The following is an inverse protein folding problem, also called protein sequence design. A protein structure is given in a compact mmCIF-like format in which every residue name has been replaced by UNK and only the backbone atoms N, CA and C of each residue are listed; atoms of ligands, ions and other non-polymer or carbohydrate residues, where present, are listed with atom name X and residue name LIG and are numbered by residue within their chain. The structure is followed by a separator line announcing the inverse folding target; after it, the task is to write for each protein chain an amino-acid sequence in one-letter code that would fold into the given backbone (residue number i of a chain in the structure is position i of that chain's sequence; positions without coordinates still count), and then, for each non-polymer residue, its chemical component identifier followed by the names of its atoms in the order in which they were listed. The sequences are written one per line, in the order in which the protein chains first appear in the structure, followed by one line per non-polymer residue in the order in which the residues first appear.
data_IF_779961111636
#
_entry.id   IF_779961111636
#
_cell.length_a   1.000
_cell.length_b   1.000
_cell.length_c   1.000
_cell.angle_alpha   90.00
_cell.angle_beta   90.00
_cell.angle_gamma   90.00
#
_symmetry.space_group_name_H-M   'P 1'
#
loop_
_entity.id
_entity.type
_entity.pdbx_description
1 polymer ?
#
# COMPACT_ATOMS: atom_id res chain seq x y z
N UNK A 1 21.05 63.56 38.92
CA UNK A 1 21.52 61.73 38.83
C UNK A 1 20.36 61.06 38.20
N UNK A 2 20.46 60.95 36.84
CA UNK A 2 19.32 60.01 36.45
C UNK A 2 20.46 59.79 35.08
N UNK A 3 20.93 58.96 35.18
CA UNK A 3 21.80 58.32 33.43
C UNK A 3 22.50 57.73 33.85
N UNK A 4 22.22 56.33 34.61
CA UNK A 4 23.06 55.28 34.44
C UNK A 4 21.54 53.79 34.05
N UNK A 5 20.50 53.86 33.30
CA UNK A 5 19.86 52.67 33.32
C UNK A 5 19.34 51.93 32.16
N UNK A 6 20.41 51.89 30.75
CA UNK A 6 19.77 51.84 29.58
C UNK A 6 20.80 50.99 28.75
N UNK A 7 21.86 50.47 29.53
CA UNK A 7 22.24 49.75 28.93
C UNK A 7 22.43 48.05 28.66
N UNK A 8 21.55 47.21 29.11
CA UNK A 8 21.28 45.95 29.62
C UNK A 8 20.35 45.65 29.38
N UNK A 9 19.81 45.45 27.81
CA UNK A 9 19.18 44.87 27.01
C UNK A 9 19.17 44.99 25.80
N UNK A 10 20.04 44.87 25.49
CA UNK A 10 20.13 44.49 23.85
C UNK A 10 21.07 42.65 24.02
N UNK A 11 20.10 41.63 23.66
CA UNK A 11 20.60 40.26 23.58
C UNK A 11 22.19 39.72 22.74
N UNK A 12 22.63 39.45 23.73
CA UNK A 12 24.66 39.46 23.01
C UNK A 12 24.23 38.62 21.49
N UNK A 13 24.76 39.26 20.44
CA UNK A 13 25.07 38.45 19.27
C UNK A 13 25.57 37.21 19.11
N UNK A 14 26.09 36.81 20.79
CA UNK A 14 26.60 35.39 20.60
C UNK A 14 25.56 34.42 20.20
N UNK A 15 24.37 34.82 20.75
CA UNK A 15 23.10 33.48 20.68
C UNK A 15 22.69 33.72 19.38
N UNK A 16 22.28 34.57 18.24
CA UNK A 16 22.21 34.22 16.68
C UNK A 16 23.44 33.77 15.91
N UNK A 17 24.86 33.65 16.38
CA UNK A 17 25.52 32.79 15.98
C UNK A 17 25.48 31.20 16.14
N UNK A 18 25.10 30.88 17.54
CA UNK A 18 24.86 30.23 18.46
C UNK A 18 23.71 28.93 17.58
N UNK A 19 22.60 29.84 16.81
CA UNK A 19 21.31 29.11 16.04
C UNK A 19 21.76 29.40 14.50
N UNK A 20 22.89 29.40 13.73
CA UNK A 20 23.43 29.79 13.31
C UNK A 20 24.68 28.66 12.73
N UNK A 21 25.02 28.30 13.96
CA UNK A 21 26.05 27.19 13.75
C UNK A 21 25.40 25.83 14.56
N UNK A 22 24.20 25.50 14.75
CA UNK A 22 23.44 24.48 14.85
C UNK A 22 22.61 24.54 13.74
N UNK A 23 22.18 25.39 12.95
CA UNK A 23 22.48 25.16 11.25
C UNK A 23 23.00 24.59 10.92
N UNK A 24 24.11 24.74 10.98
CA UNK A 24 25.51 24.49 10.40
C UNK A 24 26.10 23.32 10.95
N UNK A 25 25.58 22.38 11.88
CA UNK A 25 25.73 21.14 12.30
C UNK A 25 24.94 20.23 11.71
N UNK A 26 26.16 20.45 10.89
CA UNK A 26 26.01 19.37 9.73
C UNK A 26 24.73 18.54 9.48
N UNK A 27 23.61 18.65 8.49
CA UNK A 27 22.72 17.23 8.14
C UNK A 27 24.28 16.74 7.43
N UNK A 28 24.48 16.01 8.51
CA UNK A 28 25.64 14.79 7.91
C UNK A 28 25.39 14.54 6.97
N UNK A 29 26.16 14.54 5.95
CA UNK A 29 26.32 13.64 4.44
C UNK A 29 26.08 12.23 4.34
N UNK A 30 26.46 12.15 5.67
CA UNK A 30 26.86 10.14 6.42
C UNK A 30 25.31 9.98 6.70
N UNK A 31 25.03 10.95 7.26
CA UNK A 31 23.53 10.20 7.48
C UNK A 31 22.48 10.32 6.24
N UNK A 32 22.49 11.60 5.69
CA UNK A 32 21.70 11.56 4.31
C UNK A 32 21.92 10.08 3.35
N UNK A 33 23.18 9.97 3.55
CA UNK A 33 23.93 8.70 2.73
C UNK A 33 22.96 7.58 2.93
N UNK A 34 22.72 7.42 4.40
CA UNK A 34 22.41 6.23 5.25
C UNK A 34 20.90 6.01 4.99
N UNK A 35 20.15 7.53 5.27
CA UNK A 35 18.73 7.57 4.98
C UNK A 35 18.62 7.26 3.81
N UNK A 36 18.94 7.77 2.51
CA UNK A 36 18.67 7.78 0.93
C UNK A 36 18.64 5.83 0.58
N UNK A 37 19.97 5.35 1.09
CA UNK A 37 20.31 3.72 0.68
C UNK A 37 19.11 3.12 1.79
N UNK A 38 18.57 3.84 2.56
CA UNK A 38 17.78 2.80 3.27
C UNK A 38 16.29 2.92 2.82
N UNK A 39 16.17 4.07 2.35
CA UNK A 39 14.57 4.31 1.27
C UNK A 39 14.77 3.87 -0.29
N UNK A 40 15.93 3.80 -0.75
CA UNK A 40 15.75 3.01 -1.90
C UNK A 40 15.68 1.55 -1.33
N UNK A 41 16.54 0.70 -0.93
CA UNK A 41 16.22 -0.51 -0.10
C UNK A 41 14.87 -0.71 -0.23
N UNK A 42 13.86 0.36 0.88
CA UNK A 42 12.69 -0.21 0.87
C UNK A 42 11.44 0.02 -0.08
N UNK A 43 11.81 1.11 -1.37
CA UNK A 43 10.77 0.96 -2.53
C UNK A 43 11.51 0.01 -4.03
N UNK A 44 13.03 -1.16 -3.68
CA UNK A 44 12.89 -1.86 -4.40
C UNK A 44 12.16 -3.27 -4.02
N UNK A 45 12.70 -3.29 -2.78
CA UNK A 45 11.89 -4.57 -1.68
C UNK A 45 10.23 -4.62 -2.26
N UNK A 46 9.71 -3.35 -1.57
CA UNK A 46 8.07 -3.27 -1.91
C UNK A 46 8.11 -3.44 -3.01
N UNK A 47 8.59 -2.02 -4.04
CA UNK A 47 7.96 -2.56 -5.93
C UNK A 47 8.01 -3.85 -5.88
N UNK A 48 9.31 -4.67 -5.25
CA UNK A 48 9.40 -6.11 -5.92
C UNK A 48 8.12 -7.10 -5.91
N UNK A 49 7.77 -6.99 -4.46
CA UNK A 49 6.26 -7.41 -3.58
C UNK A 49 5.45 -6.87 -4.73
N UNK A 50 5.19 -5.95 -5.17
CA UNK A 50 4.13 -5.22 -5.58
C UNK A 50 3.70 -5.67 -6.89
N UNK A 51 5.26 -5.78 -7.60
CA UNK A 51 4.85 -6.45 -8.71
C UNK A 51 4.56 -7.82 -9.22
N UNK A 52 5.60 -8.65 -8.21
CA UNK A 52 4.95 -10.50 -7.98
C UNK A 52 2.94 -10.15 -7.86
N UNK A 53 2.13 -9.38 -6.66
CA UNK A 53 1.14 -9.36 -6.50
C UNK A 53 0.23 -8.72 -7.50
N UNK A 54 0.74 -7.83 -8.57
CA UNK A 54 0.08 -7.17 -9.71
C UNK A 54 -0.22 -8.20 -10.54
N UNK A 55 1.34 -8.99 -11.35
CA UNK A 55 1.39 -10.58 -12.24
C UNK A 55 0.72 -11.72 -11.46
N UNK A 56 0.51 -11.68 -10.00
CA UNK A 56 -0.53 -12.53 -9.61
C UNK A 56 -2.26 -12.42 -10.27
N UNK A 57 -2.51 -11.01 -9.83
CA UNK A 57 -3.87 -10.00 -9.88
C UNK A 57 -4.05 -10.26 -11.19
N UNK A 58 -3.49 -9.82 -12.48
CA UNK A 58 -3.50 -9.95 -13.99
C UNK A 58 -3.91 -11.45 -14.21
N UNK A 59 -2.84 -12.76 -14.05
CA UNK A 59 -3.51 -13.53 -14.24
C UNK A 59 -4.88 -14.28 -14.10
N UNK A 60 -5.42 -14.21 -12.71
CA UNK A 60 -6.60 -14.14 -12.02
C UNK A 60 -7.90 -13.54 -12.71
N UNK A 61 -6.91 -12.38 -13.12
CA UNK A 61 -8.65 -11.47 -13.82
C UNK A 61 -8.53 -11.77 -15.03
N UNK A 62 -7.29 -12.07 -16.29
CA UNK A 62 -7.47 -12.64 -17.33
C UNK A 62 -8.35 -13.97 -17.57
N UNK A 63 -8.21 -14.94 -16.40
CA UNK A 63 -8.74 -16.34 -16.35
C UNK A 63 -10.11 -16.03 -15.85
N UNK A 64 -10.41 -14.97 -14.99
CA UNK A 64 -12.19 -14.49 -14.57
C UNK A 64 -12.53 -14.38 -15.49
N UNK A 65 -12.24 -13.25 -16.63
CA UNK A 65 -12.84 -12.64 -17.90
C UNK A 65 -12.84 -13.41 -19.40
N UNK A 66 -12.03 -14.74 -19.38
CA UNK A 66 -12.53 -15.83 -20.15
C UNK A 66 -13.42 -16.61 -19.64
N UNK A 67 -13.13 -17.37 -18.29
CA UNK A 67 -14.40 -18.03 -17.88
C UNK A 67 -15.71 -17.13 -17.84
N UNK A 68 -15.84 -16.30 -17.48
CA UNK A 68 -17.25 -15.24 -17.92
C UNK A 68 -17.79 -15.64 -18.72
N UNK A 69 -17.22 -15.11 -20.00
CA UNK A 69 -17.04 -15.06 -21.39
C UNK A 69 -17.76 -16.53 -22.08
N UNK A 70 -16.94 -17.65 -21.60
CA UNK A 70 -17.01 -18.46 -22.23
C UNK A 70 -18.88 -19.63 -21.46
N UNK A 71 -18.86 -19.17 -20.15
CA UNK A 71 -20.60 -19.30 -19.78
C UNK A 71 -21.68 -18.34 -20.03
N UNK A 72 -20.97 -17.09 -20.50
CA UNK A 72 -22.07 -16.59 -21.19
C UNK A 72 -22.58 -16.75 -22.74
N UNK A 73 -21.41 -17.57 -23.21
CA UNK A 73 -21.76 -18.02 -24.62
C UNK A 73 -22.98 -19.51 -24.45
N UNK A 74 -22.73 -20.40 -23.18
CA UNK A 74 -23.43 -21.79 -23.25
C UNK A 74 -25.15 -21.39 -22.16
N UNK A 75 -25.36 -20.54 -22.01
CA UNK A 75 -26.72 -20.07 -20.89
C UNK A 75 -27.44 -19.32 -21.31
N UNK A 76 -28.66 -20.30 -21.83
CA UNK A 76 -29.58 -19.61 -22.70
C UNK A 76 -30.71 -19.74 -21.35
N UNK A 77 -30.44 -18.84 -20.38
CA UNK A 77 -31.28 -18.82 -19.05
C UNK A 77 -31.83 -17.68 -18.80
N UNK A 78 -32.94 -18.01 -17.60
CA UNK A 78 -33.41 -15.85 -17.37
C UNK A 78 -32.08 -15.54 -16.64
N UNK A 79 -32.28 -13.68 -17.05
CA UNK A 79 -31.09 -13.46 -16.90
C UNK A 79 -30.56 -12.82 -15.44
N UNK A 80 -31.56 -13.11 -14.69
CA UNK A 80 -31.23 -12.50 -12.96
C UNK A 80 -30.45 -13.96 -12.20
N UNK A 81 -30.74 -15.17 -12.62
CA UNK A 81 -30.19 -16.33 -12.10
C UNK A 81 -28.50 -16.72 -13.27
N UNK A 82 -28.31 -16.06 -14.41
CA UNK A 82 -27.09 -16.23 -14.78
C UNK A 82 -26.69 -14.75 -14.81
N UNK A 83 -27.06 -13.63 -13.92
CA UNK A 83 -26.49 -13.22 -13.48
C UNK A 83 -25.37 -12.97 -11.85
N UNK A 84 -26.28 -13.74 -11.16
CA UNK A 84 -25.92 -14.34 -9.92
C UNK A 84 -25.20 -15.76 -9.76
N UNK A 85 -25.25 -16.40 -11.03
CA UNK A 85 -24.19 -17.82 -11.43
C UNK A 85 -23.05 -17.05 -11.67
N UNK A 86 -22.63 -16.34 -12.43
CA UNK A 86 -21.67 -15.85 -12.63
C UNK A 86 -20.95 -14.95 -11.94
N UNK A 87 -21.80 -14.09 -11.32
CA UNK A 87 -21.25 -12.94 -10.10
C UNK A 87 -20.78 -13.28 -8.72
N UNK A 88 -21.18 -14.32 -8.38
CA UNK A 88 -20.69 -14.86 -6.83
C UNK A 88 -19.69 -15.71 -7.26
N UNK A 89 -18.91 -16.23 -8.01
CA UNK A 89 -17.66 -16.52 -8.14
C UNK A 89 -16.60 -15.85 -8.38
N UNK A 90 -17.48 -15.27 -9.42
CA UNK A 90 -15.90 -13.72 -9.47
C UNK A 90 -16.08 -13.33 -8.39
N UNK A 91 -16.56 -12.92 -7.46
CA UNK A 91 -16.21 -12.03 -6.66
C UNK A 91 -15.71 -12.72 -5.56
N UNK A 92 -16.09 -13.78 -5.58
CA UNK A 92 -15.56 -15.13 -4.68
C UNK A 92 -14.18 -15.39 -4.82
N UNK A 93 -13.91 -15.39 -6.10
CA UNK A 93 -12.24 -15.52 -6.73
C UNK A 93 -11.50 -14.37 -6.35
N UNK A 94 -12.64 -12.86 -7.01
CA UNK A 94 -11.63 -11.87 -6.46
C UNK A 94 -10.76 -11.55 -5.32
N UNK A 95 -12.02 -12.16 -4.43
CA UNK A 95 -11.53 -12.06 -2.34
C UNK A 95 -10.59 -13.47 -2.38
N UNK A 96 -10.78 -14.12 -2.48
CA UNK A 96 -9.62 -15.64 -2.67
C UNK A 96 -8.11 -14.60 -3.13
N UNK A 97 -7.99 -13.99 -4.29
CA UNK A 97 -6.60 -13.49 -4.91
C UNK A 97 -6.37 -12.21 -3.76
N UNK A 98 -7.18 -11.73 -3.08
CA UNK A 98 -6.73 -10.30 -2.22
C UNK A 98 -6.17 -11.02 -1.26
N UNK A 99 -6.50 -12.43 -0.63
CA UNK A 99 -6.35 -13.09 0.54
C UNK A 99 -4.78 -13.72 0.62
N UNK A 100 -4.92 -13.76 -0.59
CA UNK A 100 -3.21 -14.51 -1.02
C UNK A 100 -2.24 -13.56 -1.31
N UNK A 101 -2.75 -12.18 -2.29
CA UNK A 101 -1.90 -11.04 -2.29
C UNK A 101 -1.14 -10.70 -0.39
N UNK A 102 -2.40 -10.45 0.06
CA UNK A 102 -1.79 -10.47 1.59
C UNK A 102 -0.70 -11.18 1.94
N UNK A 103 -1.30 -12.71 1.92
CA UNK A 103 -0.02 -13.63 2.34
C UNK A 103 1.47 -13.35 1.91
N UNK A 104 1.43 -13.13 0.52
CA UNK A 104 2.49 -12.26 -0.35
C UNK A 104 3.49 -11.26 0.66
N UNK A 105 2.31 -10.30 1.19
CA UNK A 105 2.62 -9.03 2.03
C UNK A 105 3.80 -9.65 3.53
N UNK A 106 2.54 -10.45 3.63
CA UNK A 106 2.91 -11.12 5.36
C UNK A 106 4.28 -12.19 4.93
N UNK A 107 4.66 -12.94 4.14
CA UNK A 107 5.96 -13.62 3.43
C UNK A 107 7.15 -12.56 3.52
N UNK A 108 6.98 -11.53 2.52
CA UNK A 108 7.58 -10.74 2.32
C UNK A 108 7.99 -10.15 3.58
N UNK A 109 7.21 -9.54 4.46
CA UNK A 109 7.18 -8.77 5.82
C UNK A 109 8.34 -9.80 6.95
N UNK A 110 7.86 -11.10 7.07
CA UNK A 110 8.75 -12.33 7.36
C UNK A 110 10.06 -12.18 6.70
N UNK A 111 10.26 -12.03 5.69
CA UNK A 111 12.05 -12.37 4.98
C UNK A 111 12.93 -11.12 5.01
N UNK A 112 12.01 -10.15 5.61
CA UNK A 112 13.01 -9.10 6.15
C UNK A 112 12.92 -8.78 7.36
N UNK A 113 12.35 -9.07 8.39
CA UNK A 113 11.70 -8.55 9.54
C UNK A 113 10.97 -7.20 9.88
N UNK A 114 10.04 -7.16 9.60
CA UNK A 114 9.59 -5.98 9.06
C UNK A 114 8.80 -5.34 10.11
N UNK A 115 8.66 -6.27 11.20
CA UNK A 115 7.97 -5.83 12.89
C UNK A 115 8.88 -6.50 13.56
N UNK A 116 8.52 -5.98 14.66
CA UNK A 116 9.12 -6.56 16.09
C UNK A 116 9.28 -8.30 16.60
N UNK A 117 9.92 -8.76 16.73
CA UNK A 117 9.73 -10.18 17.56
C UNK A 117 8.33 -10.59 18.16
N UNK A 118 7.90 -11.22 17.24
CA UNK A 118 6.26 -11.75 17.66
C UNK A 118 5.39 -11.25 16.90
N UNK A 119 5.28 -10.40 16.52
CA UNK A 119 4.07 -9.64 15.89
C UNK A 119 3.53 -10.87 14.96
N UNK A 120 2.26 -10.65 15.05
CA UNK A 120 1.30 -11.17 13.66
C UNK A 120 1.09 -10.60 12.53
N UNK A 121 2.49 -11.55 11.60
CA UNK A 121 2.74 -10.56 10.40
C UNK A 121 1.63 -10.74 8.95
N UNK A 122 0.73 -11.68 9.62
CA UNK A 122 -0.32 -11.84 8.58
C UNK A 122 -0.90 -10.69 8.90
N UNK A 123 -1.60 -10.40 10.02
CA UNK A 123 -2.58 -9.28 10.65
C UNK A 123 -2.20 -8.21 10.01
N UNK A 124 -0.91 -7.80 10.65
CA UNK A 124 -0.09 -6.50 10.26
C UNK A 124 -0.32 -5.92 8.48
N UNK A 125 0.03 -7.40 7.43
CA UNK A 125 -0.22 -7.71 6.14
C UNK A 125 -1.69 -6.95 5.78
N UNK A 126 -2.69 -7.85 6.55
CA UNK A 126 -4.04 -7.41 6.09
C UNK A 126 -4.52 -5.89 6.64
N UNK A 127 -3.80 -5.34 7.71
CA UNK A 127 -4.19 -3.98 8.02
C UNK A 127 -4.06 -2.84 6.97
N UNK A 128 -2.55 -3.18 6.79
CA UNK A 128 -2.13 -2.53 5.93
C UNK A 128 -2.28 -2.49 4.40
N UNK A 129 -2.74 -3.77 4.36
CA UNK A 129 -2.85 -3.77 2.33
C UNK A 129 -4.37 -3.12 2.46
N UNK A 130 -5.35 -3.24 3.11
CA UNK A 130 -6.57 -2.57 3.37
C UNK A 130 -6.60 -1.40 3.58
N UNK A 131 -5.16 -0.53 4.27
CA UNK A 131 -5.75 0.38 4.65
C UNK A 131 -5.98 1.41 5.65
N UNK A 132 -6.55 -0.17 6.62
CA UNK A 132 -6.70 0.24 8.18
C UNK A 132 -6.44 1.01 9.23
N UNK A 133 -5.04 0.85 9.02
CA UNK A 133 -4.37 1.52 9.58
C UNK A 133 -4.50 1.57 11.09
N UNK A 134 -4.66 0.44 11.87
CA UNK A 134 -4.75 0.98 13.37
C UNK A 134 -3.75 1.14 14.12
N UNK A 135 -2.94 0.98 13.86
CA UNK A 135 -1.74 1.59 14.28
C UNK A 135 -0.98 0.81 15.64
N UNK A 136 -1.45 -0.71 16.11
CA UNK A 136 -1.06 -1.84 17.42
C UNK A 136 0.02 -2.14 16.56
N UNK A 137 0.34 -2.49 15.63
CA UNK A 137 1.77 -3.09 15.33
C UNK A 137 2.44 -2.14 14.23
N UNK A 138 3.51 -1.75 14.52
CA UNK A 138 4.11 -0.57 13.45
C UNK A 138 5.75 -1.80 12.82
N UNK A 139 5.99 -0.97 12.01
CA UNK A 139 7.18 -1.75 11.05
C UNK A 139 8.66 -0.85 12.07
N UNK A 140 9.34 -1.80 11.94
CA UNK A 140 11.09 -1.29 12.59
C UNK A 140 11.38 -0.34 11.65
N UNK A 141 12.48 1.07 11.77
CA UNK A 141 12.67 1.98 11.60
C UNK A 141 13.17 1.79 9.72
N UNK A 142 13.78 1.03 9.71
CA UNK A 142 14.65 0.59 8.71
C UNK A 142 13.18 -0.18 7.33
N UNK A 143 12.13 -0.69 8.03
CA UNK A 143 11.35 -0.87 7.03
C UNK A 143 10.02 -0.08 7.09
N UNK A 144 9.93 1.05 7.62
CA UNK A 144 9.04 1.88 7.93
C UNK A 144 8.36 2.37 6.74
N UNK A 145 8.45 2.81 5.31
CA UNK A 145 7.57 2.55 3.91
C UNK A 145 7.38 1.29 3.30
N UNK A 146 7.31 0.52 4.06
CA UNK A 146 6.77 -0.76 3.12
C UNK A 146 4.74 -1.05 4.06
N UNK A 147 4.76 -0.33 4.65
CA UNK A 147 3.42 -0.34 5.12
C UNK A 147 2.55 0.61 4.22
N UNK A 148 2.84 1.97 3.52
CA UNK A 148 2.62 2.56 2.49
C UNK A 148 2.59 2.38 1.50
N UNK A 149 3.54 1.26 1.33
CA UNK A 149 3.62 0.59 0.01
C UNK A 149 2.79 -0.68 -0.19
N UNK A 150 2.38 -1.31 0.75
CA UNK A 150 1.63 -2.19 0.60
C UNK A 150 0.43 -1.50 0.40
N UNK A 151 -0.29 -0.52 1.24
CA UNK A 151 -1.29 0.05 1.06
C UNK A 151 -1.20 0.63 -0.19
N UNK A 152 -1.00 1.36 -0.84
CA UNK A 152 -0.72 1.77 -2.46
C UNK A 152 -1.03 0.66 -3.35
N UNK A 153 -0.56 -0.41 -3.09
CA UNK A 153 -0.91 -1.88 -3.69
C UNK A 153 -1.98 -2.42 -3.57
N UNK A 154 -2.54 -2.24 -2.23
CA UNK A 154 -3.67 -2.95 -2.09
C UNK A 154 -4.94 -2.23 -2.75
N UNK A 155 -4.87 -0.84 -2.93
CA UNK A 155 -5.77 0.16 -2.74
C UNK A 155 -5.81 0.05 -5.01
N UNK A 156 -4.50 -0.02 -5.48
CA UNK A 156 -5.11 -0.34 -7.00
C UNK A 156 -5.36 -2.02 -6.94
N UNK A 157 -5.04 -2.24 -6.80
CA UNK A 157 -5.94 -3.70 -7.09
C UNK A 157 -7.13 -3.85 -6.58
N UNK A 158 -7.58 -3.15 -5.68
CA UNK A 158 -9.42 -3.15 -5.25
C UNK A 158 -9.38 -2.42 -6.22
N UNK A 159 -8.91 -1.02 -6.48
CA UNK A 159 -9.62 -0.26 -7.91
C UNK A 159 -9.64 -1.49 -9.52
N UNK A 160 -8.60 -2.45 -9.37
CA UNK A 160 -8.79 -2.84 -10.77
C UNK A 160 -9.58 -4.34 -11.05
N UNK A 161 -9.66 -5.05 -9.45
CA UNK A 161 -11.20 -5.59 -9.04
C UNK A 161 -12.20 -5.24 -9.81
N UNK A 162 -12.47 -4.22 -9.03
CA UNK A 162 -13.76 -3.02 -9.38
C UNK A 162 -13.85 -3.00 -10.46
N UNK A 163 -13.10 -3.00 -11.68
CA UNK A 163 -13.26 -2.46 -12.87
C UNK A 163 -13.60 -3.97 -14.23
N UNK A 164 -13.06 -5.22 -13.39
CA UNK A 164 -13.07 -6.45 -13.62
C UNK A 164 -14.52 -6.61 -13.44
N UNK A 165 -15.02 -6.34 -12.36
CA UNK A 165 -16.37 -6.46 -11.82
C UNK A 165 -17.81 -5.93 -12.65
N UNK A 166 -17.31 -4.74 -13.11
CA UNK A 166 -17.72 -4.09 -14.01
C UNK A 166 -18.14 -4.58 -15.62
N UNK A 167 -16.79 -5.42 -15.61
CA UNK A 167 -16.19 -5.81 -17.21
C UNK A 167 -17.15 -7.49 -16.76
N UNK A 168 -16.97 -7.86 -16.75
CA UNK A 168 -17.76 -8.79 -16.51
C UNK A 168 -19.60 -8.73 -16.57
N UNK A 169 -19.85 -8.15 -15.57
CA UNK A 169 -21.10 -7.50 -15.41
C UNK A 169 -21.73 -6.88 -16.83
N UNK A 170 -21.08 -6.30 -17.99
CA UNK A 170 -21.45 -5.92 -18.55
C UNK A 170 -21.65 -6.67 -19.83
N UNK A 171 -20.87 -7.64 -19.78
CA UNK A 171 -21.03 -8.87 -20.94
C UNK A 171 -21.93 -9.86 -20.81
N UNK A 172 -22.30 -9.75 -19.42
CA UNK A 172 -23.26 -10.84 -18.76
C UNK A 172 -24.34 -10.13 -19.17
N UNK A 173 -25.06 -8.80 -19.04
CA UNK A 173 -26.29 -8.39 -19.46
C UNK A 173 -26.76 -8.31 -21.14
N UNK A 174 -27.72 -8.78 -21.46
CA UNK A 174 -28.28 -8.44 -22.94
C UNK A 174 -27.60 -7.68 -23.59
N UNK A 175 -27.48 -6.97 -24.83
CA UNK A 175 -27.19 -6.16 -25.58
C UNK A 175 -29.04 -4.98 -25.50
N UNK A 176 -28.73 -3.82 -24.98
CA UNK A 176 -29.97 -3.20 -25.13
C UNK A 176 -30.68 -3.19 -23.45
N UNK A 177 -30.23 -3.57 -22.63
CA UNK A 177 -31.03 -3.15 -21.10
C UNK A 177 -30.46 -2.15 -20.71
N UNK A 178 -29.75 -1.14 -21.07
CA UNK A 178 -29.08 0.18 -20.60
C UNK A 178 -29.91 1.85 -20.69
#
# INVERSE_FOLDING_TARGET
MLGAAKSALLPNNTSRLGWLRLAEIGFDTRISGSLRGNMLRQFFVGGGVSLINIAIHALVMTTVVRVAQATNAKVKSHTSLLLMAVMIPTVSVLMATHVLEVIVWSLAYSIVDAAAPGANLAYFAFVNYTTLGYGDILPVERWRLLGPITAMNGVLLFGWSTAVIFEVLRKTLPPGSS
#
